data_IF_732458383431
#
_entry.id   IF_732458383431
#
_cell.length_a   1.000
_cell.length_b   1.000
_cell.length_c   1.000
_cell.angle_alpha   90.00
_cell.angle_beta   90.00
_cell.angle_gamma   90.00
#
_symmetry.space_group_name_H-M   'P 1'
#
loop_
_entity.id
_entity.type
_entity.pdbx_description
1 polymer ?
#
# COMPACT_ATOMS: atom_id res chain seq x y z
N UNK A 1 -11.77 -10.75 10.05
CA UNK A 1 -12.46 -10.12 9.59
C UNK A 1 -12.70 -8.77 10.49
N UNK A 2 -12.94 -9.02 11.48
CA UNK A 2 -12.65 -8.07 13.11
C UNK A 2 -11.62 -7.67 12.68
N UNK A 3 -10.12 -8.44 13.14
CA UNK A 3 -8.76 -7.94 13.19
C UNK A 3 -8.61 -7.18 11.65
N UNK A 4 -8.79 -7.25 10.89
CA UNK A 4 -8.53 -6.09 9.69
C UNK A 4 -9.06 -4.72 9.93
N UNK A 5 -10.73 -5.27 10.44
CA UNK A 5 -11.75 -3.75 10.58
C UNK A 5 -10.77 -2.75 11.68
N UNK A 6 -10.53 -3.13 12.74
CA UNK A 6 -9.72 -2.99 13.67
C UNK A 6 -8.55 -2.32 13.38
N UNK A 7 -7.51 -2.99 12.53
CA UNK A 7 -6.63 -2.72 11.69
C UNK A 7 -6.24 -1.35 10.95
N UNK A 8 -7.40 -1.20 9.56
CA UNK A 8 -8.00 -0.39 9.11
C UNK A 8 -8.45 0.98 9.72
N UNK A 9 -9.31 0.53 10.80
CA UNK A 9 -9.49 1.91 11.65
C UNK A 9 -8.39 2.26 12.50
N UNK A 10 -7.15 1.65 12.98
CA UNK A 10 -6.12 2.42 13.71
C UNK A 10 -5.38 2.95 12.77
N UNK A 11 -4.95 2.42 11.43
CA UNK A 11 -4.31 3.34 10.53
C UNK A 11 -4.77 4.31 10.10
N UNK A 12 -6.28 4.40 9.99
CA UNK A 12 -6.77 6.05 9.43
C UNK A 12 -7.17 6.92 10.77
N UNK A 13 -7.18 6.23 11.52
CA UNK A 13 -6.87 7.15 13.03
C UNK A 13 -5.84 8.01 13.55
N UNK A 14 -4.36 7.36 13.33
CA UNK A 14 -3.28 7.28 13.67
C UNK A 14 -2.97 9.13 12.69
N UNK A 15 -2.91 8.43 11.55
CA UNK A 15 -2.66 9.61 10.00
C UNK A 15 -3.67 10.74 10.30
N UNK A 16 -5.05 10.55 10.73
CA UNK A 16 -5.69 11.80 10.96
C UNK A 16 -5.75 12.65 12.44
N UNK A 17 -5.30 12.15 13.23
CA UNK A 17 -4.80 13.05 14.63
C UNK A 17 -3.53 13.69 14.78
N UNK A 18 -2.35 12.62 13.51
CA UNK A 18 -1.34 13.59 13.52
C UNK A 18 -1.45 14.66 12.30
N UNK A 19 -2.23 14.65 11.49
CA UNK A 19 -2.75 15.73 10.48
C UNK A 19 -3.81 16.95 11.35
N UNK A 20 -4.37 16.30 12.08
CA UNK A 20 -5.25 17.38 12.89
C UNK A 20 -4.13 18.16 13.96
N UNK A 21 -3.33 17.48 14.18
CA UNK A 21 -2.12 18.06 15.71
C UNK A 21 -1.40 18.80 14.99
N UNK A 22 -0.95 18.90 13.22
CA UNK A 22 0.57 19.59 12.73
C UNK A 22 1.63 18.51 13.22
N UNK A 23 1.41 17.30 13.85
CA UNK A 23 2.60 16.66 14.18
C UNK A 23 3.34 15.45 13.46
N UNK A 24 3.05 15.81 12.12
CA UNK A 24 3.88 14.41 11.25
C UNK A 24 4.73 14.90 10.83
N UNK A 25 5.98 13.52 11.35
CA UNK A 25 6.92 13.25 11.73
C UNK A 25 7.42 12.67 10.20
N UNK A 26 8.74 12.44 9.97
CA UNK A 26 9.09 11.39 9.30
C UNK A 26 9.43 9.92 9.97
N UNK A 27 9.68 10.28 11.22
CA UNK A 27 9.93 8.66 11.97
C UNK A 27 8.35 8.14 12.36
N UNK A 28 7.64 9.09 12.27
CA UNK A 28 5.77 8.11 12.31
C UNK A 28 5.53 7.50 11.24
N UNK A 29 6.11 8.46 9.96
CA UNK A 29 5.62 7.91 8.77
C UNK A 29 6.34 6.75 8.61
N UNK A 30 7.40 6.22 8.90
CA UNK A 30 8.42 5.22 8.71
C UNK A 30 7.67 4.06 9.83
N UNK A 31 7.36 4.56 11.06
CA UNK A 31 6.53 3.75 11.92
C UNK A 31 5.22 3.15 11.51
N UNK A 32 4.43 3.97 11.15
CA UNK A 32 3.49 3.96 10.51
C UNK A 32 3.23 2.54 9.57
N UNK A 33 3.86 2.95 8.58
CA UNK A 33 4.71 2.06 7.21
C UNK A 33 5.12 0.71 7.51
N UNK A 34 5.67 0.47 8.86
CA UNK A 34 6.06 -0.98 9.48
C UNK A 34 5.40 -1.42 10.15
N UNK A 35 4.45 -0.71 10.79
CA UNK A 35 3.34 -1.38 11.53
C UNK A 35 2.05 -1.86 11.00
N UNK A 36 1.84 -1.02 9.57
CA UNK A 36 0.91 -1.59 8.55
C UNK A 36 1.32 -3.22 8.08
N UNK A 37 2.21 -3.18 8.10
CA UNK A 37 3.60 -4.40 7.11
C UNK A 37 3.19 -5.88 8.46
N UNK A 38 3.41 -5.31 9.43
CA UNK A 38 3.56 -6.10 10.56
C UNK A 38 2.16 -6.68 10.82
N UNK A 39 1.47 -6.03 10.94
CA UNK A 39 -0.40 -5.94 11.44
C UNK A 39 -0.80 -7.01 10.44
N UNK A 40 -1.03 -6.34 8.47
CA UNK A 40 -1.15 -6.95 7.49
C UNK A 40 -0.95 -8.48 7.37
N UNK A 41 0.60 -8.57 8.06
CA UNK A 41 1.62 -9.80 7.84
C UNK A 41 0.73 -11.01 8.63
N UNK A 42 0.72 -10.60 10.26
CA UNK A 42 -0.08 -11.74 10.66
C UNK A 42 -1.14 -11.80 10.89
N UNK A 43 -2.28 -11.07 10.41
CA UNK A 43 -3.86 -11.44 9.43
C UNK A 43 -3.12 -12.29 8.42
N UNK A 44 -2.74 -11.98 7.64
CA UNK A 44 -2.74 -13.06 6.07
C UNK A 44 -1.87 -14.20 7.32
N UNK A 45 -1.27 -14.77 7.98
CA UNK A 45 -0.42 -15.67 8.34
C UNK A 45 -1.88 -16.21 9.42
N UNK A 46 -2.67 -15.81 9.96
CA UNK A 46 -3.61 -16.29 10.85
C UNK A 46 -4.84 -17.15 9.41
N UNK A 47 -4.94 -16.19 8.59
CA UNK A 47 -5.86 -16.40 7.30
C UNK A 47 -5.10 -17.59 6.64
N UNK A 48 -3.98 -18.06 6.17
CA UNK A 48 -3.54 -18.93 5.24
C UNK A 48 -3.63 -20.08 6.07
N UNK A 49 -3.62 -20.18 7.54
CA UNK A 49 -3.02 -21.28 8.58
C UNK A 49 -4.89 -21.54 8.58
N UNK A 50 -5.85 -20.77 8.90
CA UNK A 50 -7.26 -20.96 9.09
C UNK A 50 -7.85 -22.04 7.53
N UNK A 51 -7.72 -21.14 6.20
CA UNK A 51 -7.60 -21.45 5.16
C UNK A 51 -6.71 -21.53 3.85
N UNK A 52 -6.47 -22.97 3.43
CA UNK A 52 -4.81 -23.41 2.77
C UNK A 52 -5.30 -22.77 1.86
N UNK A 53 -6.46 -22.93 0.87
CA UNK A 53 -7.03 -22.48 -0.14
C UNK A 53 -6.34 -21.00 -1.08
N UNK A 54 -6.37 -20.21 0.17
CA UNK A 54 -5.91 -18.75 0.19
C UNK A 54 -4.30 -18.33 0.16
N UNK A 55 -3.70 -19.56 -0.01
CA UNK A 55 -2.39 -19.33 0.35
C UNK A 55 -1.57 -19.14 -0.88
N UNK A 56 -2.14 -19.26 -2.06
CA UNK A 56 -1.32 -18.53 -3.23
C UNK A 56 -1.36 -16.81 -3.55
N UNK A 57 -2.93 -16.27 -3.18
CA UNK A 57 -3.41 -15.10 -3.53
C UNK A 57 -2.80 -14.88 -2.22
N UNK A 58 -2.63 -14.98 -1.34
CA UNK A 58 -1.93 -14.16 -0.39
C UNK A 58 -0.51 -14.57 -0.37
N UNK A 59 -0.10 -15.01 -0.69
CA UNK A 59 1.82 -14.75 -1.00
C UNK A 59 1.88 -13.97 -2.16
N UNK A 60 1.02 -13.84 -3.14
CA UNK A 60 1.45 -12.84 -4.30
C UNK A 60 1.08 -11.59 -3.03
N UNK A 61 -0.03 -11.19 -2.52
CA UNK A 61 0.11 -10.15 -1.52
C UNK A 61 1.08 -9.69 -1.15
N UNK A 62 1.78 -10.80 -0.16
CA UNK A 62 2.46 -10.01 0.69
C UNK A 62 3.64 -10.08 0.12
N UNK A 63 4.44 -10.62 -1.23
CA UNK A 63 5.36 -10.12 -1.69
C UNK A 63 5.30 -8.75 -2.44
N UNK A 64 4.22 -8.37 -2.74
CA UNK A 64 3.44 -6.66 -3.22
C UNK A 64 3.68 -6.22 -2.22
N UNK A 65 2.44 -6.68 -1.13
CA UNK A 65 2.78 -5.01 -0.31
C UNK A 65 3.79 -5.18 1.21
N UNK A 66 4.66 -6.36 0.92
CA UNK A 66 5.56 -6.44 2.04
C UNK A 66 6.67 -5.85 1.72
N UNK A 67 7.02 -6.30 0.28
CA UNK A 67 8.26 -5.80 -0.46
C UNK A 67 8.48 -4.83 -1.20
N UNK A 68 7.24 -4.65 -2.46
CA UNK A 68 7.21 -3.77 -3.34
C UNK A 68 6.80 -2.47 -2.92
N UNK A 69 5.61 -2.42 -2.11
CA UNK A 69 4.81 -1.37 -1.62
C UNK A 69 5.55 -0.73 -0.46
N UNK A 70 6.61 -1.61 0.38
CA UNK A 70 7.11 -1.14 1.28
C UNK A 70 8.52 -0.20 0.63
N UNK A 71 9.11 -0.85 -0.38
CA UNK A 71 10.17 0.02 -0.93
C UNK A 71 10.14 1.01 -1.84
N UNK A 72 8.75 0.83 -2.66
CA UNK A 72 7.98 2.49 -2.99
C UNK A 72 7.15 3.43 -1.94
N UNK A 73 7.11 2.56 -0.76
CA UNK A 73 6.57 3.63 0.19
C UNK A 73 7.56 4.12 1.12
N UNK A 74 8.69 3.87 1.10
CA UNK A 74 10.04 4.34 1.81
C UNK A 74 10.66 5.11 0.41
N UNK A 75 10.18 5.19 -0.22
CA UNK A 75 11.30 6.07 -1.21
C UNK A 75 11.06 7.39 -1.12
N UNK A 76 10.01 7.79 -0.63
CA UNK A 76 9.54 9.36 -0.29
C UNK A 76 10.81 9.73 0.79
N UNK A 77 11.85 8.95 1.72
CA UNK A 77 12.89 9.19 2.31
C UNK A 77 14.13 10.05 1.24
N UNK A 78 14.17 9.33 0.32
CA UNK A 78 15.27 10.44 -0.87
C UNK A 78 14.87 11.41 -1.12
N UNK A 79 14.02 12.15 -0.82
CA UNK A 79 13.22 13.90 -0.59
C UNK A 79 13.10 14.16 0.80
N UNK A 80 14.33 15.18 0.94
CA UNK A 80 14.42 15.11 2.46
C UNK A 80 13.12 16.18 2.80
N UNK A 81 12.40 17.10 1.87
CA UNK A 81 11.09 17.99 1.54
C UNK A 81 10.16 17.17 1.77
N UNK A 82 9.54 15.91 2.43
CA UNK A 82 8.66 15.12 2.19
C UNK A 82 8.61 14.77 3.54
N UNK A 83 7.52 14.45 4.40
CA UNK A 83 7.67 14.18 5.45
C UNK A 83 7.01 12.72 5.16
N UNK A 84 6.23 12.45 4.46
CA UNK A 84 5.24 11.07 4.29
C UNK A 84 5.12 11.02 2.96
N UNK A 85 5.09 9.61 2.22
CA UNK A 85 4.76 9.25 1.11
C UNK A 85 3.29 10.23 0.54
N UNK A 86 2.24 10.67 1.40
CA UNK A 86 1.17 11.40 1.22
C UNK A 86 1.12 12.58 0.16
N UNK A 87 2.75 13.34 -0.09
CA UNK A 87 3.36 13.99 -0.19
C UNK A 87 3.95 13.91 -1.04
N UNK A 88 3.68 12.75 -1.37
CA UNK A 88 4.33 12.30 -3.20
C UNK A 88 4.11 12.84 -4.55
N UNK A 89 2.90 13.57 -4.54
CA UNK A 89 2.61 13.93 -5.41
C UNK A 89 2.94 15.70 -5.68
N UNK A 90 4.12 16.27 -4.91
CA UNK A 90 5.24 16.93 -4.89
C UNK A 90 6.40 16.74 -5.90
N UNK A 91 6.44 15.00 -5.93
CA UNK A 91 7.62 14.67 -6.33
C UNK A 91 6.93 13.89 -8.08
N UNK A 92 6.04 13.25 -7.96
CA UNK A 92 5.71 12.78 -9.37
C UNK A 92 3.90 12.46 -8.44
N UNK A 93 3.39 13.62 -9.23
CA UNK A 93 1.34 13.40 -9.52
C UNK A 93 1.20 11.35 -9.50
N UNK A 94 2.02 11.03 -10.93
CA UNK A 94 1.11 10.21 -11.06
C UNK A 94 1.39 8.63 -10.23
N UNK A 95 2.65 8.46 -9.34
CA UNK A 95 3.19 7.46 -8.68
C UNK A 95 2.23 7.62 -7.33
N UNK A 96 1.69 9.16 -7.18
CA UNK A 96 0.89 9.40 -5.94
C UNK A 96 0.03 8.89 -6.26
N UNK A 97 -1.00 9.14 -7.70
CA UNK A 97 -2.23 8.68 -7.72
C UNK A 97 -2.67 7.08 -7.85
N UNK A 98 -1.56 6.69 -8.23
CA UNK A 98 -1.86 4.94 -7.98
C UNK A 98 -1.75 4.58 -7.35
N UNK A 99 -0.99 4.72 -6.13
CA UNK A 99 -0.40 4.24 -4.70
C UNK A 99 -1.00 5.23 -3.19
N UNK A 100 -0.63 6.41 -3.54
CA UNK A 100 -1.17 7.05 -1.99
C UNK A 100 -2.66 8.28 -2.31
N UNK A 101 -3.23 8.09 -3.46
CA UNK A 101 -4.58 8.52 -3.14
C UNK A 101 -5.39 7.77 -2.60
N UNK A 102 -6.41 8.75 -2.09
CA UNK A 102 -7.53 8.16 -1.14
C UNK A 102 -7.95 7.04 -1.88
N UNK A 103 -8.19 6.81 -2.97
CA UNK A 103 -8.75 5.64 -3.58
C UNK A 103 -7.77 4.33 -3.80
N UNK A 104 -6.84 5.05 -4.05
CA UNK A 104 -5.33 3.66 -3.99
C UNK A 104 -5.34 3.09 -2.89
N UNK A 105 -5.21 4.38 -1.75
CA UNK A 105 -5.24 3.38 -0.39
C UNK A 105 -6.08 2.62 0.02
N UNK A 106 -7.50 2.62 -0.25
CA UNK A 106 -8.73 2.30 -0.25
C UNK A 106 -8.46 0.51 -0.28
N UNK A 107 -8.40 0.81 -1.60
CA UNK A 107 -8.46 -0.22 -2.91
C UNK A 107 -7.11 -0.84 -2.29
N UNK A 108 -5.48 -0.51 -1.77
CA UNK A 108 -4.28 -1.56 -2.01
C UNK A 108 -4.43 -2.82 -1.19
N UNK A 109 -4.80 -2.96 -0.23
CA UNK A 109 -5.69 -3.78 1.19
C UNK A 109 -6.51 -4.52 1.01
N UNK A 110 -7.66 -3.79 1.09
CA UNK A 110 -9.38 -4.15 1.24
C UNK A 110 -9.50 -4.88 -0.12
N UNK A 111 -9.37 -4.37 -1.24
CA UNK A 111 -10.01 -5.44 -2.55
C UNK A 111 -9.17 -6.64 -2.53
N UNK A 112 -7.51 -6.76 -2.15
CA UNK A 112 -7.38 -8.71 -2.10
C UNK A 112 -8.33 -8.53 -0.61
N UNK A 113 -8.48 -8.62 0.32
CA UNK A 113 -9.22 -9.34 1.61
C UNK A 113 -10.69 -9.39 1.12
N UNK A 114 -11.72 -8.27 0.33
CA UNK A 114 -13.03 -8.53 -0.15
C UNK A 114 -13.19 -9.36 -0.98
N UNK A 115 -11.97 -9.41 -2.11
CA UNK A 115 -11.81 -10.79 -3.00
C UNK A 115 -11.62 -11.63 -2.66
N UNK A 116 -11.22 -12.29 -1.54
CA UNK A 116 -10.93 -13.74 -0.87
C UNK A 116 -12.24 -13.98 -0.11
N UNK A 117 -12.43 -13.10 0.37
CA UNK A 117 -13.87 -13.09 1.21
C UNK A 117 -15.07 -13.49 0.48
N UNK A 118 -15.18 -12.99 -0.97
CA UNK A 118 -16.04 -12.83 -1.75
C UNK A 118 -15.86 -13.83 -2.71
N UNK A 119 -14.62 -14.23 -2.74
CA UNK A 119 -14.71 -15.42 -3.55
C UNK A 119 -14.44 -16.90 -3.24
N UNK A 120 -14.45 -16.81 -1.22
CA UNK A 120 -14.90 -17.66 -0.50
C UNK A 120 -16.46 -18.15 -0.24
N UNK A 121 -16.94 -17.03 -0.28
CA UNK A 121 -18.73 -17.50 -0.35
C UNK A 121 -19.27 -17.79 -1.79
N UNK A 122 -18.32 -17.31 -2.83
CA UNK A 122 -18.97 -17.71 -4.11
C UNK A 122 -18.59 -18.99 -4.82
N UNK A 123 -17.38 -19.54 -3.96
CA UNK A 123 -16.63 -21.07 -4.69
C UNK A 123 -15.83 -20.96 -5.94
N UNK A 124 -15.28 -19.30 -5.62
CA UNK A 124 -14.37 -18.79 -6.67
C UNK A 124 -12.83 -18.65 -5.75
N UNK A 125 -12.00 -19.09 -6.30
CA UNK A 125 -10.50 -17.98 -5.59
C UNK A 125 -9.95 -17.53 -6.98
N UNK A 126 -9.73 -17.71 -8.36
CA UNK A 126 -9.54 -16.47 -8.93
C UNK A 126 -9.77 -15.13 -9.43
N UNK A 127 -10.43 -14.91 -8.78
CA UNK A 127 -10.77 -13.36 -8.48
C UNK A 127 -9.57 -12.48 -7.72
N UNK A 128 -9.26 -13.05 -6.64
CA UNK A 128 -8.25 -12.68 -5.51
C UNK A 128 -6.74 -13.31 -6.16
N UNK A 129 -6.76 -13.72 -6.92
CA UNK A 129 -5.26 -14.02 -7.89
C UNK A 129 -5.43 -12.84 -8.89
N UNK A 130 -6.31 -12.14 -9.50
CA UNK A 130 -6.88 -11.44 -10.62
C UNK A 130 -6.14 -10.18 -9.89
N UNK A 131 -7.05 -9.42 -8.37
CA UNK A 131 -6.12 -8.06 -8.11
C UNK A 131 -5.07 -8.46 -7.17
N UNK A 132 -4.51 -9.96 -7.04
CA UNK A 132 -3.27 -9.59 -6.18
C UNK A 132 -2.24 -9.03 -7.51
N UNK A 133 -2.55 -9.71 -8.99
CA UNK A 133 -1.63 -9.50 -9.89
C UNK A 133 -1.30 -8.42 -10.40
N UNK A 134 -2.92 -7.64 -10.23
CA UNK A 134 -3.02 -6.36 -10.57
C UNK A 134 -2.70 -5.15 -10.02
N UNK A 135 -2.51 -5.29 -8.59
CA UNK A 135 -1.85 -4.67 -8.08
C UNK A 135 0.21 -4.62 -7.96
N UNK A 136 -0.02 -6.09 -7.75
CA UNK A 136 1.86 -6.23 -8.26
C UNK A 136 2.17 -5.65 -9.92
N UNK A 137 1.36 -5.46 -10.91
CA UNK A 137 1.69 -4.60 -11.92
C UNK A 137 1.71 -3.38 -11.65
N UNK A 138 0.80 -2.29 -10.40
CA UNK A 138 0.78 -1.49 -10.94
C UNK A 138 1.88 -0.98 -9.84
N UNK A 139 2.42 -1.77 -8.65
CA UNK A 139 3.76 -1.78 -7.86
C UNK A 139 5.42 -1.48 -9.01
N UNK A 140 5.01 -2.72 -9.69
CA UNK A 140 6.05 -3.12 -10.69
C UNK A 140 6.30 -1.31 -11.42
N UNK A 141 4.62 -1.25 -12.38
CA UNK A 141 5.15 0.14 -12.57
C UNK A 141 5.64 1.67 -12.38
N UNK A 142 5.28 1.14 -11.10
CA UNK A 142 5.39 2.70 -10.00
C UNK A 142 7.11 2.86 -9.72
N UNK A 143 7.39 1.45 -9.41
CA UNK A 143 9.04 1.33 -9.45
C UNK A 143 9.64 1.53 -10.23
N UNK A 144 9.41 1.17 -11.64
CA UNK A 144 9.76 1.35 -12.94
C UNK A 144 10.05 2.88 -13.32
N UNK A 145 8.61 3.36 -13.11
CA UNK A 145 8.77 4.65 -12.80
C UNK A 145 9.37 5.83 -12.21
N UNK A 146 9.98 5.61 -10.84
CA UNK A 146 10.24 5.78 -9.77
C UNK A 146 12.07 5.66 -10.14
N UNK A 147 12.34 4.16 -10.96
CA UNK A 147 13.74 4.18 -11.06
C UNK A 147 14.23 5.15 -12.47
N UNK A 148 13.19 5.04 -13.29
CA UNK A 148 13.63 6.05 -14.80
C UNK A 148 13.91 7.22 -13.96
N UNK A 149 13.41 7.97 -12.92
CA UNK A 149 12.87 9.47 -12.41
C UNK A 149 14.42 9.07 -11.22
N UNK A 150 15.22 8.56 -11.33
CA UNK A 150 15.84 8.70 -10.26
C UNK A 150 17.07 8.50 -11.36
N UNK A 151 17.46 8.29 -12.09
CA UNK A 151 18.28 7.87 -12.77
C UNK A 151 18.57 8.87 -14.74
N UNK A 152 17.37 9.92 -14.01
CA UNK A 152 17.86 10.98 -15.22
C UNK A 152 17.34 10.59 -16.24
N UNK A 153 16.57 8.98 -16.29
CA UNK A 153 16.02 8.90 -18.38
C UNK A 153 14.65 9.36 -18.41
N UNK A 154 13.88 10.23 -17.19
CA UNK A 154 12.31 10.45 -17.19
C UNK A 154 12.58 11.63 -16.57
N UNK A 155 12.06 12.73 -16.88
CA UNK A 155 11.74 13.87 -15.96
C UNK A 155 10.59 13.35 -14.88
N UNK A 156 10.53 14.06 -13.39
CA UNK A 156 9.41 13.93 -12.78
C UNK A 156 8.71 14.68 -12.41
N UNK A 157 7.24 14.62 -12.22
CA UNK A 157 5.97 15.31 -12.70
C UNK A 157 5.30 16.11 -11.73
N UNK A 158 5.57 16.89 -10.82
CA UNK A 158 4.72 17.04 -9.63
C UNK A 158 3.96 17.76 -10.19
N UNK A 159 2.25 17.67 -9.28
CA UNK A 159 1.39 18.45 -8.95
C UNK A 159 1.50 19.99 -9.23
N UNK A 160 1.10 20.76 -10.33
CA UNK A 160 1.50 21.98 -10.04
C UNK A 160 0.96 22.56 -8.66
N UNK A 161 1.42 23.54 -8.18
CA UNK A 161 1.13 24.41 -7.25
C UNK A 161 -0.11 24.50 -7.66
N UNK A 162 -1.24 24.86 -7.32
CA UNK A 162 -2.53 25.87 -6.96
C UNK A 162 -2.73 26.63 -6.28
#
# INVERSE_FOLDING_TARGET
MAGYAAYWLGDMADGAVARYRHEETVAGAVFDIVSDRACSFLLAAAFMATYPDVIGPLAIFLIQFGVLDTMLSLAFLLWPDLLSPNYFYRVDRRIYAWNWSRLAKAFNTAAVVISLVAGHLAGTIWPAYAVALAAVVVKVLSLGRLLAILRGRRPAVPAGVR
#
